data_IF_098362603583
#
_entry.id   IF_098362603583
#
_cell.length_a   1.000
_cell.length_b   1.000
_cell.length_c   1.000
_cell.angle_alpha   90.00
_cell.angle_beta   90.00
_cell.angle_gamma   90.00
#
_symmetry.space_group_name_H-M   'P 1'
#
loop_
_entity.id
_entity.type
_entity.pdbx_description
1 polymer ?
#
# COMPACT_ATOMS: atom_id res chain seq x y z
N UNK A 1 -18.74 -1.15 -10.02
CA UNK A 1 -17.42 -1.26 -10.79
C UNK A 1 -16.16 -1.50 -9.93
N UNK A 2 -15.27 -2.14 -10.21
CA UNK A 2 -14.05 -2.64 -8.91
C UNK A 2 -12.73 -1.19 -9.16
N UNK A 3 -12.34 -0.60 -8.23
CA UNK A 3 -12.03 0.65 -8.66
C UNK A 3 -10.27 -0.49 -8.17
N UNK A 4 -9.69 -0.07 -8.72
CA UNK A 4 -8.09 -0.44 -8.16
C UNK A 4 -7.01 0.84 -8.16
N UNK A 5 -6.47 0.93 -7.13
CA UNK A 5 -5.55 1.70 -6.53
C UNK A 5 -4.05 1.13 -6.12
N UNK A 6 -3.03 1.76 -7.08
CA UNK A 6 -1.61 0.88 -6.32
C UNK A 6 -0.80 2.21 -5.43
N UNK A 7 -0.22 1.76 -4.82
CA UNK A 7 0.50 2.29 -3.98
C UNK A 7 2.09 1.91 -3.94
N UNK A 8 2.60 2.82 -3.93
CA UNK A 8 4.21 2.53 -4.28
C UNK A 8 4.97 3.07 -2.86
N UNK A 9 5.99 2.39 -2.13
CA UNK A 9 6.65 3.15 -0.69
C UNK A 9 7.89 3.07 -1.76
N UNK A 10 8.16 4.63 -1.49
CA UNK A 10 9.82 5.04 -1.75
C UNK A 10 9.94 5.31 -0.46
N UNK A 11 9.93 5.03 0.44
CA UNK A 11 11.17 5.28 1.80
C UNK A 11 11.75 4.38 2.51
N UNK A 12 12.75 4.87 2.97
CA UNK A 12 14.17 4.18 3.65
C UNK A 12 13.34 3.07 5.15
N UNK A 13 13.60 2.18 4.83
CA UNK A 13 13.01 0.70 5.76
C UNK A 13 12.70 0.95 7.62
N UNK A 14 13.25 1.88 8.17
CA UNK A 14 12.81 2.15 9.30
C UNK A 14 11.50 3.25 9.63
N UNK A 15 11.39 3.64 8.74
CA UNK A 15 10.27 4.83 8.94
C UNK A 15 9.25 4.29 8.15
N UNK A 16 9.47 3.58 7.26
CA UNK A 16 8.37 3.13 6.13
C UNK A 16 7.61 2.42 6.68
N UNK A 17 7.85 1.22 7.18
CA UNK A 17 6.82 0.44 8.07
C UNK A 17 5.58 1.24 8.26
N UNK A 18 5.65 2.07 9.22
CA UNK A 18 4.84 2.76 9.92
C UNK A 18 3.93 3.66 9.34
N UNK A 19 4.79 4.18 8.21
CA UNK A 19 3.93 5.48 7.46
C UNK A 19 3.28 4.78 6.43
N UNK A 20 3.80 3.12 5.68
CA UNK A 20 2.79 2.92 4.93
C UNK A 20 1.49 2.03 5.66
N UNK A 21 1.93 1.57 7.12
CA UNK A 21 -0.02 1.26 7.71
C UNK A 21 -0.38 2.34 8.24
N UNK A 22 0.01 3.80 8.41
CA UNK A 22 -0.59 4.32 8.33
C UNK A 22 -1.49 4.74 7.18
N UNK A 23 -1.07 5.15 6.14
CA UNK A 23 -1.33 5.35 4.22
C UNK A 23 -2.25 4.14 4.36
N UNK A 24 -1.96 3.10 4.62
CA UNK A 24 -3.15 1.80 4.41
C UNK A 24 -4.31 1.69 5.07
N UNK A 25 -4.35 2.49 6.55
CA UNK A 25 -5.30 2.58 7.18
C UNK A 25 -6.16 3.85 6.93
N UNK A 26 -5.78 5.14 6.34
CA UNK A 26 -6.48 5.98 5.85
C UNK A 26 -7.08 5.74 4.78
N UNK A 27 -6.61 4.66 3.94
CA UNK A 27 -6.86 4.24 2.42
C UNK A 27 -8.88 3.01 3.02
N UNK A 28 -8.52 2.46 4.09
CA UNK A 28 -9.30 1.63 4.60
C UNK A 28 -10.42 2.44 5.00
N UNK A 29 -10.32 3.56 5.86
CA UNK A 29 -11.45 4.37 6.41
C UNK A 29 -11.77 5.38 5.12
N UNK A 30 -11.17 5.29 3.79
CA UNK A 30 -12.12 5.47 2.62
C UNK A 30 -13.06 4.52 2.42
N UNK A 31 -12.88 3.89 2.77
CA UNK A 31 -13.76 2.00 2.08
C UNK A 31 -12.89 1.16 0.78
N UNK A 32 -11.47 1.37 1.13
CA UNK A 32 -10.96 0.72 0.06
C UNK A 32 -10.07 -0.36 1.32
N UNK A 33 -10.21 -2.09 0.42
CA UNK A 33 -9.32 -3.00 0.74
C UNK A 33 -8.00 -3.43 0.36
N UNK A 34 -7.46 -3.53 1.03
CA UNK A 34 -6.23 -3.76 0.76
C UNK A 34 -6.28 -5.18 0.06
N UNK A 35 -5.44 -5.81 -1.44
CA UNK A 35 -5.96 -6.65 -1.98
C UNK A 35 -4.72 -7.46 -1.96
N UNK A 36 -4.16 -7.31 -2.07
CA UNK A 36 -2.26 -7.88 -2.71
C UNK A 36 -1.31 -6.65 -1.98
N UNK A 37 0.14 -7.33 -1.48
CA UNK A 37 0.98 -6.38 -1.03
C UNK A 37 2.05 -7.45 -1.73
N UNK A 38 3.21 -6.38 -2.76
CA UNK A 38 3.78 -7.34 -2.90
C UNK A 38 5.29 -6.20 -2.50
N UNK A 39 6.55 -6.56 -2.73
CA UNK A 39 8.08 -6.34 -1.97
C UNK A 39 8.70 -6.58 -3.17
N UNK A 40 8.90 -5.31 -3.73
CA UNK A 40 9.32 -4.91 -5.14
C UNK A 40 10.98 -4.84 -4.82
N UNK A 41 12.02 -5.95 -4.75
CA UNK A 41 13.25 -5.14 -4.41
C UNK A 41 14.47 -6.45 -4.01
N UNK A 42 15.06 -7.23 -4.84
CA UNK A 42 16.13 -8.03 -4.17
C UNK A 42 17.22 -7.37 -2.84
N UNK A 43 17.52 -6.06 -3.08
CA UNK A 43 17.79 -5.26 -2.06
C UNK A 43 17.55 -3.78 -2.01
N UNK A 44 16.42 -3.14 -2.43
CA UNK A 44 15.70 -2.14 -2.99
C UNK A 44 14.53 -1.79 -2.31
N UNK A 45 14.08 -2.26 -0.87
CA UNK A 45 13.35 -1.25 0.33
C UNK A 45 12.00 -0.42 -0.61
N UNK A 46 11.19 -1.21 -1.59
CA UNK A 46 10.09 -0.85 -1.76
C UNK A 46 8.66 -1.60 -1.55
N UNK A 47 7.72 -1.43 -1.23
CA UNK A 47 5.85 -1.90 -0.64
C UNK A 47 5.16 -1.47 -1.70
N UNK A 48 4.87 -2.05 -2.58
CA UNK A 48 3.56 -2.14 -3.57
C UNK A 48 2.39 -2.44 -2.80
N UNK A 49 1.39 -1.88 -2.39
CA UNK A 49 0.58 -2.00 -2.23
C UNK A 49 -1.18 -2.29 -3.15
N UNK A 50 -1.81 -2.85 -3.39
CA UNK A 50 -2.96 -2.95 -4.55
C UNK A 50 -4.31 -3.19 -3.50
N UNK A 51 -5.01 -1.94 -3.64
CA UNK A 51 -6.13 -1.65 -3.08
C UNK A 51 -7.09 -1.58 -4.03
N UNK A 52 -8.19 -2.44 -3.71
CA UNK A 52 -9.59 -2.23 -4.40
C UNK A 52 -10.78 -1.54 -4.25
N UNK A 53 -11.65 -1.02 -3.79
CA UNK A 53 -12.63 -0.46 -3.85
C UNK A 53 -13.82 -0.99 -4.76
N UNK A 54 -14.98 -1.69 -4.21
CA UNK A 54 -16.37 -1.90 -4.64
C UNK A 54 -17.26 -0.23 -4.78
N UNK A 55 -17.64 0.02 -5.58
CA UNK A 55 -18.28 0.78 -5.98
C UNK A 55 -19.74 1.13 -6.26
#
# INVERSE_FOLDING_TARGET
MKEYKVLKSTFNWSENAKKFEDLLNDYARQGWTVKDIELIGGAGNSFIALLEKEK
#
